data_IF_716924109016
#
_entry.id   IF_716924109016
#
_cell.length_a   1.000
_cell.length_b   1.000
_cell.length_c   1.000
_cell.angle_alpha   90.00
_cell.angle_beta   90.00
_cell.angle_gamma   90.00
#
_symmetry.space_group_name_H-M   'P 1'
#
loop_
_entity.id
_entity.type
_entity.pdbx_description
1 polymer ?
#
# COMPACT_ATOMS: atom_id res chain seq x y z
N UNK A 1 2.97 -16.87 -22.21
CA UNK A 1 4.64 -15.75 -21.64
C UNK A 1 3.66 -15.21 -21.15
N UNK A 2 4.06 -14.42 -19.64
CA UNK A 2 4.21 -13.71 -18.72
C UNK A 2 4.99 -12.15 -19.26
N UNK A 3 4.39 -11.95 -20.16
CA UNK A 3 5.04 -10.43 -20.44
C UNK A 3 5.81 -9.82 -18.93
N UNK A 4 7.09 -9.48 -19.30
CA UNK A 4 7.72 -8.65 -18.21
C UNK A 4 6.61 -7.11 -17.84
N UNK A 5 5.91 -7.27 -16.97
CA UNK A 5 5.02 -5.76 -17.03
C UNK A 5 6.11 -4.56 -16.06
N UNK A 6 6.58 -4.00 -16.84
CA UNK A 6 7.53 -3.29 -16.19
C UNK A 6 6.96 -1.42 -15.49
N UNK A 7 7.48 -1.02 -14.50
CA UNK A 7 7.29 -0.31 -14.31
C UNK A 7 6.87 1.66 -15.02
N UNK A 8 6.32 2.56 -15.10
CA UNK A 8 6.59 3.24 -14.95
C UNK A 8 6.95 4.58 -14.58
N UNK A 9 7.54 5.41 -14.41
CA UNK A 9 8.12 6.34 -14.09
C UNK A 9 7.13 7.37 -14.24
N UNK A 10 7.08 8.09 -13.20
CA UNK A 10 5.46 9.30 -13.26
C UNK A 10 5.93 10.52 -12.67
N UNK A 11 7.08 10.52 -11.83
CA UNK A 11 8.23 11.58 -11.77
C UNK A 11 9.75 11.29 -11.51
N UNK A 12 10.11 11.82 -12.08
CA UNK A 12 12.09 11.81 -11.89
C UNK A 12 12.75 12.32 -10.32
N UNK A 13 13.66 12.30 -9.73
CA UNK A 13 14.14 12.91 -8.78
C UNK A 13 14.81 14.32 -9.23
N UNK A 14 14.96 15.03 -8.21
CA UNK A 14 15.36 16.71 -8.65
C UNK A 14 16.10 16.59 -7.47
N UNK A 15 16.68 18.16 -7.28
CA UNK A 15 17.54 19.21 -6.52
C UNK A 15 16.56 19.01 -5.15
N UNK A 16 14.94 19.73 -5.47
CA UNK A 16 13.97 20.12 -4.99
C UNK A 16 13.02 18.84 -4.33
N UNK A 17 13.15 17.87 -4.97
CA UNK A 17 12.33 16.88 -5.02
C UNK A 17 13.28 15.64 -5.21
N UNK A 18 13.69 14.75 -4.49
CA UNK A 18 15.03 13.93 -3.98
C UNK A 18 14.28 12.21 -4.10
N UNK A 19 13.40 12.71 -4.52
CA UNK A 19 12.32 11.29 -4.86
C UNK A 19 12.07 10.82 -6.46
N UNK A 20 11.78 8.96 -6.35
CA UNK A 20 11.68 9.00 -7.60
C UNK A 20 10.26 7.86 -7.43
N UNK A 21 9.02 8.40 -8.51
CA UNK A 21 7.83 8.24 -7.97
C UNK A 21 7.36 7.49 -9.49
N UNK A 22 7.32 5.58 -9.15
CA UNK A 22 6.34 4.96 -10.28
C UNK A 22 5.16 4.80 -10.23
N UNK A 23 4.96 3.82 -11.10
CA UNK A 23 3.05 3.38 -11.11
C UNK A 23 3.91 1.72 -11.65
N UNK A 24 3.78 0.86 -10.47
CA UNK A 24 3.93 -0.45 -10.40
C UNK A 24 2.81 -1.38 -10.74
N UNK A 25 3.00 -2.13 -11.68
CA UNK A 25 1.86 -2.64 -12.34
C UNK A 25 1.61 -3.90 -11.36
N UNK A 26 0.32 -4.75 -11.52
CA UNK A 26 -0.31 -5.72 -10.77
C UNK A 26 0.53 -6.69 -11.59
N UNK A 27 0.78 -7.68 -10.33
CA UNK A 27 1.56 -8.57 -10.31
C UNK A 27 3.22 -8.36 -10.27
N UNK A 28 3.55 -7.86 -9.94
CA UNK A 28 5.41 -7.62 -9.66
C UNK A 28 5.34 -6.91 -8.56
N UNK A 29 6.10 -7.45 -7.34
CA UNK A 29 6.44 -7.31 -6.21
C UNK A 29 7.07 -5.55 -6.06
N UNK A 30 6.85 -5.24 -4.86
CA UNK A 30 7.25 -3.63 -4.93
C UNK A 30 8.64 -3.81 -4.09
N UNK A 31 9.48 -4.69 -3.43
CA UNK A 31 10.72 -5.20 -3.11
C UNK A 31 10.92 -6.75 -3.48
N UNK A 32 12.11 -6.83 -3.10
CA UNK A 32 12.59 -8.34 -3.51
C UNK A 32 12.53 -8.69 -2.12
N UNK A 33 12.70 -10.06 -2.19
CA UNK A 33 12.68 -10.89 -0.97
C UNK A 33 14.47 -11.36 -0.65
N UNK A 34 15.19 -11.17 -2.06
CA UNK A 34 16.34 -11.56 -1.45
C UNK A 34 16.90 -10.75 -2.78
N UNK A 35 18.61 -10.19 -2.68
CA UNK A 35 18.91 -10.24 -4.03
C UNK A 35 18.85 -10.47 -5.59
N UNK A 36 18.69 -9.56 -6.44
CA UNK A 36 18.45 -9.87 -7.68
C UNK A 36 17.47 -10.41 -8.12
N UNK A 37 16.03 -10.42 -6.98
CA UNK A 37 14.93 -10.62 -7.69
C UNK A 37 14.32 -9.62 -8.81
N UNK A 38 13.89 -9.94 -9.61
CA UNK A 38 12.93 -8.99 -10.36
C UNK A 38 12.05 -8.45 -9.29
N UNK A 39 11.53 -6.92 -9.25
CA UNK A 39 10.77 -6.29 -8.56
C UNK A 39 10.71 -4.83 -8.72
N UNK A 40 9.34 -3.84 -8.50
CA UNK A 40 9.31 -2.59 -9.09
C UNK A 40 10.72 -1.77 -8.71
N UNK A 41 11.39 -1.81 -7.31
CA UNK A 41 12.94 -1.18 -6.71
C UNK A 41 13.56 -1.68 -7.76
N UNK A 42 14.10 -2.56 -8.01
CA UNK A 42 15.25 -3.16 -8.97
C UNK A 42 14.75 -2.70 -10.38
N UNK A 43 14.01 -2.48 -10.45
CA UNK A 43 13.69 -2.13 -11.96
C UNK A 43 13.71 -0.42 -12.01
N UNK A 44 13.44 0.15 -10.61
CA UNK A 44 13.66 1.58 -10.70
C UNK A 44 15.34 1.72 -10.59
N UNK A 45 16.10 0.89 -9.96
CA UNK A 45 17.40 1.02 -9.39
C UNK A 45 17.82 1.20 -10.90
N UNK A 46 17.42 0.26 -11.53
CA UNK A 46 18.18 0.70 -12.96
C UNK A 46 18.58 1.49 -13.87
N UNK A 47 17.41 2.57 -13.76
CA UNK A 47 16.98 3.68 -14.00
C UNK A 47 18.01 4.69 -13.47
N UNK A 48 17.66 4.54 -12.29
CA UNK A 48 18.27 5.42 -11.27
C UNK A 48 18.80 4.98 -9.95
N UNK A 49 20.49 4.83 -10.33
CA UNK A 49 21.63 3.75 -9.39
C UNK A 49 21.51 4.59 -8.38
N UNK A 50 21.63 5.73 -8.11
CA UNK A 50 21.54 6.47 -6.85
C UNK A 50 20.60 6.27 -5.61
N UNK A 51 19.63 5.79 -6.02
CA UNK A 51 18.67 4.82 -4.85
C UNK A 51 19.37 4.30 -4.33
N UNK A 52 20.67 3.28 -4.55
CA UNK A 52 21.78 2.61 -3.71
C UNK A 52 22.44 2.94 -2.54
N UNK A 53 22.34 4.30 -2.70
CA UNK A 53 22.92 5.15 -1.64
C UNK A 53 21.86 5.46 -0.29
N UNK A 54 20.88 5.26 -0.52
CA UNK A 54 20.22 5.43 0.59
C UNK A 54 20.00 3.68 1.12
N UNK A 55 20.29 4.02 2.79
CA UNK A 55 19.97 2.79 3.59
C UNK A 55 18.56 2.91 4.07
N UNK A 56 17.92 1.65 3.29
CA UNK A 56 16.25 1.29 3.70
C UNK A 56 16.10 0.73 5.15
N UNK A 57 14.87 0.38 5.50
CA UNK A 57 14.46 -0.38 6.41
C UNK A 57 14.91 -1.86 6.89
N UNK A 58 15.48 -2.38 5.53
CA UNK A 58 16.28 -3.70 5.28
C UNK A 58 17.18 -3.78 4.12
N UNK A 59 18.47 -4.43 4.29
CA UNK A 59 19.40 -4.06 3.75
C UNK A 59 19.10 -4.03 2.14
N UNK A 60 18.34 -4.91 1.50
CA UNK A 60 17.28 -4.86 0.07
C UNK A 60 16.36 -3.85 -0.29
N UNK A 61 16.06 -3.80 0.60
CA UNK A 61 14.97 -2.05 0.28
C UNK A 61 15.46 -0.49 0.11
N UNK A 62 17.02 -0.44 0.27
CA UNK A 62 17.48 0.83 -0.02
C UNK A 62 16.22 2.08 0.34
N UNK A 63 16.38 3.09 -0.98
CA UNK A 63 15.53 4.03 0.03
C UNK A 63 13.68 3.92 -0.74
N UNK A 64 12.92 2.55 0.07
CA UNK A 64 11.35 2.53 -0.96
C UNK A 64 10.88 2.73 0.46
N UNK A 65 10.21 3.78 0.34
CA UNK A 65 9.50 4.50 1.61
C UNK A 65 8.57 3.63 1.84
N UNK A 66 7.16 3.01 1.13
CA UNK A 66 6.41 2.19 1.30
C UNK A 66 6.20 1.43 0.56
N UNK A 67 5.29 -0.03 0.61
CA UNK A 67 5.42 -0.90 -0.33
C UNK A 67 3.62 -0.78 -0.40
N UNK A 68 3.25 -1.34 -1.62
CA UNK A 68 2.35 -1.75 -1.69
C UNK A 68 1.87 -3.70 -1.95
N UNK A 69 1.44 -4.66 -1.92
CA UNK A 69 1.09 -5.99 -2.57
C UNK A 69 1.08 -6.28 -3.96
N UNK A 70 1.62 -7.21 -4.07
CA UNK A 70 2.11 -7.49 -5.40
C UNK A 70 0.91 -7.86 -6.42
N UNK A 71 -0.31 -8.06 -5.91
CA UNK A 71 -1.58 -8.26 -6.67
C UNK A 71 -2.19 -6.62 -6.88
N UNK A 72 -1.42 -5.53 -5.97
CA UNK A 72 -1.91 -3.97 -6.22
C UNK A 72 -0.99 -3.43 -7.33
N UNK A 73 -1.96 -2.49 -7.88
CA UNK A 73 -1.18 -1.11 -8.81
C UNK A 73 -1.23 -0.30 -7.94
N UNK A 74 -0.17 0.52 -8.18
CA UNK A 74 -0.42 2.10 -8.08
C UNK A 74 1.48 2.76 -7.81
N UNK A 75 1.14 3.71 -7.30
CA UNK A 75 1.83 4.69 -6.94
C UNK A 75 3.15 3.83 -5.79
N UNK A 76 4.24 4.00 -6.02
CA UNK A 76 5.44 4.04 -5.59
C UNK A 76 6.25 5.25 -5.03
N UNK A 77 6.80 5.96 -3.87
CA UNK A 77 7.84 6.63 -3.70
C UNK A 77 8.90 5.64 -3.12
N UNK A 78 9.94 6.44 -3.84
CA UNK A 78 11.93 6.01 -3.89
C UNK A 78 12.15 6.89 -3.67
N UNK A 79 13.09 6.99 -2.20
CA UNK A 79 13.71 8.35 -2.02
C UNK A 79 15.21 7.86 -2.73
N UNK A 80 15.90 8.86 -3.08
CA UNK A 80 17.02 9.12 -3.84
C UNK A 80 18.43 9.50 -2.80
N UNK A 81 18.01 10.33 -1.64
CA UNK A 81 18.61 10.98 -0.65
C UNK A 81 18.50 10.50 0.92
N UNK A 82 19.81 9.79 1.53
CA UNK A 82 18.92 9.64 3.04
C UNK A 82 18.35 10.43 3.72
N UNK A 83 18.82 11.53 3.63
CA UNK A 83 17.84 13.00 4.68
C UNK A 83 16.90 12.72 4.06
N UNK A 84 16.67 13.20 2.75
CA UNK A 84 15.15 13.01 2.53
C UNK A 84 13.88 11.91 2.89
N UNK A 85 14.96 10.43 2.63
CA UNK A 85 14.22 9.12 3.26
C UNK A 85 13.96 9.06 4.96
N UNK A 86 14.65 9.75 5.75
CA UNK A 86 14.95 9.65 7.04
C UNK A 86 13.58 10.93 7.34
N UNK A 87 13.63 11.84 7.36
CA UNK A 87 12.33 12.58 7.33
C UNK A 87 11.12 12.06 6.77
N UNK A 88 11.14 11.93 5.98
CA UNK A 88 10.08 11.27 4.66
C UNK A 88 8.82 9.82 6.08
N UNK A 89 10.13 9.14 6.53
CA UNK A 89 9.71 8.16 7.60
C UNK A 89 9.19 8.78 8.82
N UNK A 90 9.57 9.99 9.41
CA UNK A 90 9.42 10.92 10.33
C UNK A 90 8.22 10.97 10.18
N UNK A 91 7.96 12.12 8.83
CA UNK A 91 6.31 12.30 8.54
C UNK A 91 5.38 11.22 8.38
N UNK A 92 6.14 10.12 8.22
CA UNK A 92 4.46 9.07 7.98
C UNK A 92 4.05 8.32 9.68
N UNK A 93 5.34 8.69 10.58
CA UNK A 93 4.68 8.09 11.85
C UNK A 93 4.30 8.85 12.79
N UNK A 94 3.74 10.42 11.70
CA UNK A 94 3.15 11.35 12.32
C UNK A 94 2.10 11.84 11.51
N UNK A 95 1.76 10.84 10.62
CA UNK A 95 0.63 10.52 10.54
C UNK A 95 0.40 11.83 8.88
N UNK A 96 1.40 12.44 8.84
CA UNK A 96 1.75 13.21 7.52
C UNK A 96 2.00 12.92 5.72
N UNK A 97 1.67 11.48 6.08
CA UNK A 97 2.05 10.53 4.72
C UNK A 97 0.69 10.00 4.41
N UNK A 98 0.32 10.61 3.38
CA UNK A 98 -1.12 10.01 3.37
C UNK A 98 -1.43 9.09 1.88
N UNK A 99 -2.16 7.70 1.89
CA UNK A 99 -1.95 6.82 0.60
C UNK A 99 -3.41 6.45 0.63
N UNK A 100 -4.06 6.86 -0.81
CA UNK A 100 -5.13 6.66 -1.34
C UNK A 100 -5.16 5.88 -2.47
N UNK A 101 -6.45 4.96 -1.70
CA UNK A 101 -6.27 3.79 -2.66
C UNK A 101 -8.00 3.48 -3.61
N UNK A 102 -7.97 3.00 -4.67
CA UNK A 102 -9.26 3.00 -5.11
C UNK A 102 -10.04 1.41 -5.16
N UNK A 103 -10.89 1.02 -5.36
CA UNK A 103 -10.86 0.14 -5.60
C UNK A 103 -12.27 -0.61 -6.07
N UNK A 104 -12.80 -1.54 -6.99
CA UNK A 104 -14.14 -1.67 -7.03
C UNK A 104 -14.37 -3.17 -5.95
N UNK A 105 -15.56 -2.73 -5.54
CA UNK A 105 -15.88 -3.65 -4.69
C UNK A 105 -17.23 -4.51 -4.92
N UNK A 106 -17.24 -5.41 -4.25
CA UNK A 106 -18.62 -6.43 -4.47
C UNK A 106 -19.55 -5.92 -3.16
N UNK A 107 -20.49 -4.91 -4.25
CA UNK A 107 -21.91 -4.48 -3.14
C UNK A 107 -23.45 -4.85 -3.87
N UNK A 108 -23.69 -5.74 -3.51
CA UNK A 108 -25.15 -6.11 -4.14
C UNK A 108 -25.94 -5.13 -3.85
N UNK A 109 -25.86 -4.60 -2.74
CA UNK A 109 -26.96 -4.04 -2.08
C UNK A 109 -27.20 -2.33 -2.29
N UNK A 110 -25.89 -1.91 -3.12
CA UNK A 110 -25.66 -0.62 -3.47
C UNK A 110 -25.25 0.37 -2.48
N UNK A 111 -25.01 -0.29 -1.21
CA UNK A 111 -24.45 0.72 -0.41
C UNK A 111 -23.91 1.90 -0.80
N UNK A 112 -24.11 2.98 0.27
CA UNK A 112 -23.20 4.12 0.50
C UNK A 112 -22.55 4.12 1.75
N UNK A 113 -21.65 4.25 2.03
CA UNK A 113 -20.35 4.08 3.33
C UNK A 113 -19.79 5.32 3.07
N UNK A 114 -19.88 5.73 4.48
CA UNK A 114 -18.81 6.66 4.64
C UNK A 114 -18.37 6.20 5.81
N UNK A 115 -17.15 6.08 6.20
CA UNK A 115 -16.87 5.32 7.65
C UNK A 115 -15.31 5.45 8.16
N UNK A 116 -14.55 5.43 9.41
CA UNK A 116 -13.64 5.40 9.50
C UNK A 116 -13.61 3.80 10.16
N UNK A 117 -13.00 2.79 10.18
CA UNK A 117 -12.57 1.73 10.83
C UNK A 117 -11.22 1.64 11.12
N UNK A 118 -10.85 1.44 12.78
CA UNK A 118 -10.02 1.25 13.08
C UNK A 118 -9.90 -0.30 14.04
N UNK A 119 -8.82 -0.70 13.72
CA UNK A 119 -8.54 -2.31 14.07
C UNK A 119 -7.17 -2.85 14.72
N UNK A 120 -6.84 -3.45 15.15
CA UNK A 120 -5.70 -4.24 15.38
C UNK A 120 -5.53 -5.29 14.48
N UNK A 121 -4.22 -5.77 13.95
CA UNK A 121 -4.30 -7.08 12.78
C UNK A 121 -3.87 -8.52 13.89
N UNK A 122 -3.95 -9.33 13.09
CA UNK A 122 -3.61 -10.51 13.61
C UNK A 122 -4.16 -11.35 11.89
N UNK A 123 -2.49 -12.56 12.13
CA UNK A 123 -2.23 -13.34 11.00
C UNK A 123 -3.28 -14.08 11.30
N UNK A 124 -3.80 -14.47 10.11
CA UNK A 124 -4.71 -15.79 9.96
C UNK A 124 -4.36 -17.06 8.67
N UNK A 125 -5.51 -17.81 8.54
CA UNK A 125 -4.91 -18.86 6.97
C UNK A 125 -3.84 -19.32 7.30
N UNK A 126 -3.59 -20.11 5.97
CA UNK A 126 -2.52 -21.03 6.10
C UNK A 126 -1.31 -20.27 5.69
N UNK A 127 -0.48 -20.57 6.86
CA UNK A 127 0.94 -19.77 6.96
C UNK A 127 0.70 -18.33 7.84
N UNK A 128 -0.17 -18.06 7.76
CA UNK A 128 -0.34 -17.02 8.15
C UNK A 128 -0.54 -15.82 6.72
N UNK A 129 -1.15 -16.13 5.93
CA UNK A 129 -1.06 -15.57 4.39
C UNK A 129 -1.97 -14.34 4.69
N UNK A 130 -3.25 -14.48 5.77
CA UNK A 130 -4.49 -13.28 5.40
C UNK A 130 -3.76 -12.50 6.91
N UNK A 131 -5.07 -11.73 6.60
CA UNK A 131 -4.71 -10.95 8.24
C UNK A 131 -6.39 -10.89 8.54
N UNK A 132 -6.72 -10.98 10.45
CA UNK A 132 -7.73 -10.25 10.30
C UNK A 132 -7.76 -8.95 11.32
N UNK A 133 -8.81 -8.43 10.81
CA UNK A 133 -9.64 -7.15 12.06
C UNK A 133 -9.52 -7.34 13.31
N UNK A 134 -8.75 -7.25 14.34
CA UNK A 134 -9.73 -7.28 16.08
C UNK A 134 -9.86 -5.85 16.46
N UNK A 135 -10.88 -5.91 16.82
CA UNK A 135 -11.43 -4.62 17.51
C UNK A 135 -11.41 -4.61 18.91
N UNK A 136 -11.70 -3.58 19.65
CA UNK A 136 -11.34 -3.69 21.47
C UNK A 136 -12.39 -4.64 21.86
N UNK A 137 -13.47 -5.08 21.36
CA UNK A 137 -14.50 -6.23 21.82
C UNK A 137 -14.09 -7.40 21.63
N UNK A 138 -13.09 -7.37 20.64
CA UNK A 138 -12.94 -8.64 20.48
C UNK A 138 -12.03 -9.83 21.17
N UNK A 139 -12.56 -10.95 21.27
CA UNK A 139 -12.06 -12.14 21.41
C UNK A 139 -10.49 -11.88 22.59
N UNK A 140 -10.60 -12.88 23.93
CA UNK A 140 -9.45 -12.84 24.57
C UNK A 140 -8.45 -13.38 23.59
N UNK A 141 -8.73 -14.76 22.81
CA UNK A 141 -7.76 -15.24 22.07
C UNK A 141 -7.02 -14.48 20.73
N UNK A 142 -7.89 -13.45 19.95
CA UNK A 142 -7.60 -12.69 19.12
C UNK A 142 -6.93 -11.63 19.62
N UNK A 143 -6.84 -11.00 20.46
CA UNK A 143 -6.58 -9.87 21.14
C UNK A 143 -5.06 -10.38 21.66
N UNK A 144 -5.04 -11.55 22.03
CA UNK A 144 -3.36 -11.98 22.40
C UNK A 144 -2.19 -12.30 21.40
N UNK A 145 -3.16 -12.51 20.11
CA UNK A 145 -2.47 -12.57 18.79
C UNK A 145 -2.20 -11.63 17.79
N UNK A 146 -2.76 -10.68 17.98
CA UNK A 146 -2.28 -9.54 17.67
C UNK A 146 -1.51 -8.44 18.12
N UNK A 147 -0.52 -7.72 17.56
CA UNK A 147 0.11 -6.64 18.33
C UNK A 147 -0.52 -5.46 18.83
N UNK A 148 0.37 -4.64 19.58
CA UNK A 148 -0.47 -3.56 20.05
C UNK A 148 -1.08 -2.22 19.42
N UNK A 149 -0.73 -2.15 18.04
CA UNK A 149 -0.92 -0.92 17.36
C UNK A 149 -2.57 -1.13 16.36
N UNK A 150 -2.99 -0.16 16.96
CA UNK A 150 -3.89 0.19 15.78
C UNK A 150 -3.90 0.64 14.32
N UNK A 151 -4.65 0.00 13.38
CA UNK A 151 -4.17 1.06 12.04
C UNK A 151 -6.10 1.46 11.62
N UNK A 152 -5.98 2.68 11.25
CA UNK A 152 -7.39 3.30 10.87
C UNK A 152 -7.20 3.44 9.14
N UNK A 153 -8.14 3.30 8.62
CA UNK A 153 -9.08 3.22 7.18
C UNK A 153 -9.90 4.36 6.90
N UNK A 154 -9.99 5.58 6.53
CA UNK A 154 -10.74 5.78 6.01
C UNK A 154 -11.61 5.60 5.27
N UNK A 155 -12.83 5.48 4.78
CA UNK A 155 -13.13 4.25 3.82
C UNK A 155 -14.89 5.55 3.14
N UNK A 156 -14.79 5.49 1.97
CA UNK A 156 -16.30 6.06 1.12
C UNK A 156 -16.53 5.21 0.12
N UNK A 157 -18.02 4.54 -0.06
CA UNK A 157 -18.14 3.67 -0.93
C UNK A 157 -19.45 4.34 -1.44
N UNK A 158 -19.07 4.18 -3.02
CA UNK A 158 -20.63 4.70 -3.38
C UNK A 158 -20.65 4.03 -4.53
N UNK A 159 -21.97 3.33 -4.93
CA UNK A 159 -22.35 2.01 -5.54
C UNK A 159 -21.10 1.08 -5.61
N UNK A 160 -20.97 0.65 -6.74
CA UNK A 160 -19.47 -0.34 -6.70
C UNK A 160 -18.11 0.10 -6.42
N UNK A 161 -17.85 1.71 -6.02
CA UNK A 161 -16.97 1.98 -5.91
C UNK A 161 -16.64 2.35 -4.45
N UNK A 162 -15.02 2.38 -4.24
CA UNK A 162 -14.82 2.70 -2.87
C UNK A 162 -13.02 3.09 -3.11
N UNK A 163 -12.97 4.40 -2.33
CA UNK A 163 -12.09 5.37 -1.99
C UNK A 163 -11.72 4.89 -1.02
N UNK A 164 -10.34 4.34 -0.14
CA UNK A 164 -9.73 4.56 0.95
C UNK A 164 -8.31 5.11 1.40
N UNK A 165 -8.22 5.83 2.78
CA UNK A 165 -7.19 6.59 2.71
C UNK A 165 -6.55 6.14 4.06
N UNK A 166 -5.22 5.81 3.72
CA UNK A 166 -4.11 5.18 5.50
C UNK A 166 -3.40 6.42 5.73
N UNK A 167 -2.52 6.47 6.67
CA UNK A 167 -1.76 7.47 7.32
C UNK A 167 -0.52 6.29 7.41
N UNK A 168 -0.89 5.28 8.05
CA UNK A 168 0.08 4.54 8.22
C UNK A 168 -0.84 2.95 7.13
N UNK A 169 0.53 1.74 6.79
CA UNK A 169 -0.11 0.76 6.46
C UNK A 169 0.06 -0.56 7.54
N UNK A 170 -0.51 -1.81 7.19
CA UNK A 170 -0.33 -2.86 7.65
C UNK A 170 -1.00 -3.86 6.45
N UNK A 171 -0.17 -4.91 6.44
CA UNK A 171 -0.27 -5.43 5.07
C UNK A 171 -2.00 -6.07 5.10
N UNK A 172 -2.36 -5.97 3.67
CA UNK A 172 -3.65 -6.19 3.05
C UNK A 172 -4.61 -5.48 4.37
N UNK A 173 -4.37 -4.29 4.81
CA UNK A 173 -5.12 -3.30 5.60
C UNK A 173 -6.74 -3.04 4.90
N UNK A 174 -6.07 -2.42 4.09
CA UNK A 174 -7.51 -2.27 3.58
C UNK A 174 -8.64 -3.00 2.83
N UNK A 175 -8.12 -4.08 2.08
CA UNK A 175 -9.15 -5.49 1.84
C UNK A 175 -9.75 -6.14 2.76
N UNK A 176 -9.01 -6.34 3.93
CA UNK A 176 -9.90 -6.38 5.19
C UNK A 176 -10.68 -6.00 5.83
N UNK A 177 -10.32 -4.46 5.59
CA UNK A 177 -11.72 -3.74 6.49
C UNK A 177 -12.78 -3.19 5.35
N UNK A 178 -12.53 -3.67 3.73
CA UNK A 178 -13.37 -3.61 3.01
C UNK A 178 -14.36 -4.72 3.33
N UNK A 179 -13.55 -6.35 3.47
CA UNK A 179 -14.39 -7.48 3.36
C UNK A 179 -15.18 -7.30 4.75
N UNK A 180 -14.51 -6.79 6.26
CA UNK A 180 -15.33 -6.80 7.44
C UNK A 180 -16.56 -5.81 7.15
N UNK A 181 -16.89 -4.94 6.34
CA UNK A 181 -17.74 -3.63 5.96
C UNK A 181 -18.71 -4.74 5.20
N UNK A 182 -18.49 -5.98 4.71
CA UNK A 182 -19.47 -6.61 3.68
C UNK A 182 -19.01 -6.27 2.17
N UNK A 183 -18.35 -5.44 2.01
CA UNK A 183 -17.95 -4.73 1.01
C UNK A 183 -16.69 -5.37 0.13
N UNK A 184 -16.18 -6.86 -0.18
CA UNK A 184 -14.38 -6.82 -0.34
C UNK A 184 -14.39 -6.74 -1.81
N UNK A 185 -12.84 -6.64 -2.07
CA UNK A 185 -12.74 -5.96 -3.57
C UNK A 185 -12.63 -7.11 -4.65
N UNK A 186 -13.18 -7.08 -5.35
CA UNK A 186 -13.62 -7.65 -6.87
C UNK A 186 -12.23 -8.01 -7.10
N UNK A 187 -12.13 -9.65 -7.64
CA UNK A 187 -11.09 -10.07 -8.18
C UNK A 187 -10.21 -10.34 -6.85
N UNK A 188 -10.31 -10.19 -5.48
CA UNK A 188 -9.56 -10.12 -4.32
C UNK A 188 -9.42 -11.76 -4.08
N UNK A 189 -8.75 -12.25 -4.56
CA UNK A 189 -8.80 -14.29 -4.10
C UNK A 189 -8.67 -14.89 -2.49
N UNK A 190 -8.15 -13.02 -1.93
CA UNK A 190 -8.05 -13.79 -0.42
C UNK A 190 -9.39 -13.69 0.93
N UNK A 191 -9.73 -12.15 0.08
CA UNK A 191 -10.88 -11.81 0.87
C UNK A 191 -12.19 -11.22 0.50
N UNK A 192 -12.49 -11.95 -0.91
CA UNK A 192 -13.60 -11.45 -1.44
C UNK A 192 -14.38 -13.35 -1.25
N UNK A 193 -15.11 -13.54 -0.66
CA UNK A 193 -15.96 -14.89 -0.40
C UNK A 193 -17.02 -15.31 -2.01
N UNK A 194 -17.49 -14.32 -2.61
CA UNK A 194 -18.01 -14.21 -4.19
C UNK A 194 -16.74 -14.26 -5.31
N UNK A 195 -15.71 -14.41 -4.90
CA UNK A 195 -14.72 -15.14 -6.27
C UNK A 195 -14.98 -16.20 -7.18
N UNK A 196 -14.89 -15.70 -8.26
CA UNK A 196 -15.29 -16.87 -8.94
C UNK A 196 -14.12 -16.67 -10.67
N UNK A 197 -13.39 -16.60 -9.48
CA UNK A 197 -12.10 -16.66 -10.81
C UNK A 197 -10.92 -15.48 -11.73
N UNK A 198 -11.81 -14.39 -10.97
CA UNK A 198 -11.28 -13.26 -12.02
C UNK A 198 -10.02 -13.28 -12.06
N UNK A 199 -8.91 -13.15 -13.48
CA UNK A 199 -7.43 -12.85 -12.99
C UNK A 199 -7.02 -11.44 -13.00
N UNK A 200 -7.41 -10.28 -12.30
CA UNK A 200 -7.49 -9.26 -12.48
C UNK A 200 -8.22 -8.89 -10.59
N UNK A 201 -7.37 -8.55 -9.95
CA UNK A 201 -7.89 -7.89 -8.52
C UNK A 201 -8.10 -6.24 -8.59
N UNK A 202 -9.26 -5.95 -8.53
CA UNK A 202 -9.71 -4.18 -9.02
C UNK A 202 -9.41 -3.11 -7.70
N UNK A 203 -8.12 -3.20 -7.10
CA UNK A 203 -7.59 -2.25 -6.62
C UNK A 203 -6.34 -1.96 -6.84
N UNK A 204 -6.31 -0.25 -6.71
CA UNK A 204 -5.50 0.35 -7.22
C UNK A 204 -4.63 1.29 -5.92
N UNK A 205 -3.37 1.59 -5.47
CA UNK A 205 -3.03 2.73 -4.93
C UNK A 205 -2.93 4.31 -5.65
N UNK A 206 -3.81 4.84 -5.97
CA UNK A 206 -4.24 5.75 -6.87
C UNK A 206 -3.92 7.18 -6.50
N UNK A 207 -3.15 7.97 -5.31
CA UNK A 207 -2.58 8.64 -4.74
C UNK A 207 -2.15 8.42 -3.48
N UNK A 208 -0.97 9.85 -3.35
CA UNK A 208 -0.34 9.81 -2.56
C UNK A 208 -0.12 11.73 -1.67
N UNK A 209 -0.36 11.88 -0.50
CA UNK A 209 -0.01 13.25 -0.46
C UNK A 209 1.16 13.36 1.23
N UNK A 210 1.98 14.21 0.61
CA UNK A 210 2.98 14.30 1.98
C UNK A 210 3.48 15.85 1.97
N UNK A 211 4.30 16.17 2.98
CA UNK A 211 4.96 17.38 3.00
C UNK A 211 6.72 16.94 2.85
N UNK A 212 6.86 17.51 1.06
CA UNK A 212 7.88 17.57 1.20
C UNK A 212 9.28 17.99 2.00
N UNK A 213 10.15 17.00 2.35
CA UNK A 213 11.04 17.22 3.29
C UNK A 213 12.17 18.27 3.31
N UNK A 214 12.18 18.76 1.77
CA UNK A 214 13.04 19.37 1.07
C UNK A 214 12.76 20.91 1.22
N UNK A 215 11.30 20.97 0.54
CA UNK A 215 10.71 22.50 0.22
C UNK A 215 9.57 22.79 1.60
N UNK A 216 9.54 22.30 2.08
CA UNK A 216 8.35 21.84 3.03
C UNK A 216 6.96 22.48 2.49
N UNK A 217 6.83 21.93 1.82
CA UNK A 217 5.36 22.51 0.35
C UNK A 217 4.72 21.21 0.88
N UNK A 218 3.30 21.17 0.32
CA UNK A 218 2.50 19.54 -0.12
C UNK A 218 3.02 19.50 -0.99
N UNK A 219 2.78 18.23 -0.83
CA UNK A 219 2.84 17.24 -2.96
C UNK A 219 1.92 16.56 -2.47
N UNK A 220 0.87 16.29 -3.96
CA UNK A 220 0.11 15.45 -3.92
C UNK A 220 0.61 14.69 -5.57
N UNK A 221 0.52 13.14 -5.53
CA UNK A 221 0.64 12.91 -6.69
C UNK A 221 -0.44 11.71 -6.45
N UNK A 222 -1.20 11.85 -8.16
CA UNK A 222 -2.20 10.91 -8.74
C UNK A 222 -2.19 10.58 -9.78
N UNK A 223 -3.25 8.80 -10.17
CA UNK A 223 -2.83 8.40 -11.61
C UNK A 223 -3.95 9.07 -12.24
#
# INVERSE_FOLDING_TARGET
MCGNESIKVLKEPSENFPFVVINKPKGLASAPLREGEDCALTQAIELFPQIKNVTGKKTVEYGLVHRIDTATSGILLIATEQDAYNKLLEFQKEGKFIKTYTATVYNPENKNIKTVVQSRFRPFGPKGSMVKPVFEDGSTADLKKCGPKFYTTRIEISGNKAVCSIAEGYRHQVSAHLAYLGCPVEGDKLYNPHYAGEEIMLFEASKIEFTNPVTQKNVTISL
#
